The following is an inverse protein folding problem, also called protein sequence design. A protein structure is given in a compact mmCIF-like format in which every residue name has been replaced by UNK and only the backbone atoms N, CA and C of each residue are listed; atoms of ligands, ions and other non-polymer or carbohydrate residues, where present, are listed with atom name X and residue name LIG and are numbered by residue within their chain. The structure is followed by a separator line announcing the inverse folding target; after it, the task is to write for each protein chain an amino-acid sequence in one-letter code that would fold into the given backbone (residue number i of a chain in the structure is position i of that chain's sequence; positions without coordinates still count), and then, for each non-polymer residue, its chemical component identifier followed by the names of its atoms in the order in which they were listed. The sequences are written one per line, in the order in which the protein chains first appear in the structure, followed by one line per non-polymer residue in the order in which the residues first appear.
data_IF_999588203433
#
_entry.id   IF_999588203433
#
_cell.length_a   1.000
_cell.length_b   1.000
_cell.length_c   1.000
_cell.angle_alpha   90.00
_cell.angle_beta   90.00
_cell.angle_gamma   90.00
#
_symmetry.space_group_name_H-M   'P 1'
#
loop_
_entity.id
_entity.type
_entity.pdbx_description
1 polymer ?
#
# COMPACT_ATOMS: atom_id res chain seq x y z
N UNK A 1 20.04 -28.94 -0.65
CA UNK A 1 20.10 -28.04 -1.32
C UNK A 1 19.41 -26.69 -0.74
N UNK A 2 19.78 -25.46 -0.88
CA UNK A 2 18.85 -24.30 -0.32
C UNK A 2 18.22 -24.02 -1.91
N UNK A 3 17.33 -23.92 -2.41
CA UNK A 3 16.71 -23.55 -3.42
C UNK A 3 16.80 -21.97 -3.71
N UNK A 4 17.34 -21.25 -4.37
CA UNK A 4 16.84 -19.82 -4.27
C UNK A 4 15.13 -19.45 -4.46
N UNK A 5 15.08 -18.72 -3.07
CA UNK A 5 13.83 -18.20 -3.00
C UNK A 5 13.96 -17.06 -4.32
N UNK A 6 13.46 -17.46 -5.54
CA UNK A 6 12.89 -16.50 -6.77
C UNK A 6 12.34 -15.60 -5.57
N UNK A 7 12.45 -14.05 -5.54
CA UNK A 7 11.46 -13.18 -5.17
C UNK A 7 10.77 -12.86 -6.27
N UNK A 8 9.72 -13.54 -6.58
CA UNK A 8 8.68 -13.58 -7.78
C UNK A 8 8.07 -11.80 -7.41
N UNK A 9 8.10 -11.41 -8.68
CA UNK A 9 7.99 -10.07 -8.52
C UNK A 9 6.36 -9.72 -8.52
N UNK A 10 6.06 -8.65 -7.20
CA UNK A 10 4.58 -8.85 -6.96
C UNK A 10 3.37 -9.40 -8.00
N UNK A 11 4.28 -8.58 -9.38
CA UNK A 11 2.80 -8.13 -10.16
C UNK A 11 2.29 -9.75 -11.18
N UNK A 12 3.42 -11.39 -10.78
CA UNK A 12 2.89 -12.26 -11.40
C UNK A 12 2.52 -13.20 -10.35
N UNK A 13 2.50 -12.91 -8.92
CA UNK A 13 1.80 -13.92 -7.66
C UNK A 13 0.26 -13.72 -8.40
N UNK A 14 0.29 -15.58 -8.05
CA UNK A 14 -1.19 -15.61 -7.37
C UNK A 14 -1.41 -15.21 -6.09
N UNK A 15 -3.03 -14.95 -5.81
CA UNK A 15 -3.63 -14.86 -4.75
C UNK A 15 -3.67 -15.96 -3.76
N UNK A 16 -3.05 -17.08 -4.05
CA UNK A 16 -2.98 -18.28 -3.36
C UNK A 16 -1.16 -18.09 -2.81
N UNK A 17 -0.47 -17.85 -3.53
CA UNK A 17 0.93 -17.42 -3.20
C UNK A 17 1.04 -16.21 -2.51
N UNK A 18 0.37 -15.14 -2.46
CA UNK A 18 0.25 -13.90 -2.22
C UNK A 18 -0.54 -14.53 -0.23
N UNK A 19 -1.49 -15.12 -0.24
CA UNK A 19 -1.77 -15.99 0.77
C UNK A 19 -0.58 -16.60 1.22
N UNK A 20 -0.23 -17.36 0.86
CA UNK A 20 0.85 -18.24 1.55
C UNK A 20 2.12 -17.63 2.33
N UNK A 21 2.76 -16.07 1.26
CA UNK A 21 3.15 -15.09 2.27
C UNK A 21 2.45 -14.29 3.20
N UNK A 22 1.76 -14.13 3.42
CA UNK A 22 1.17 -13.30 4.35
C UNK A 22 0.78 -13.84 5.38
N UNK A 23 0.42 -15.68 5.28
CA UNK A 23 0.32 -16.09 6.48
C UNK A 23 1.80 -16.59 7.38
N UNK A 24 2.74 -16.43 6.37
CA UNK A 24 4.09 -16.96 7.16
C UNK A 24 4.64 -15.64 7.80
N UNK A 25 4.25 -14.36 7.05
CA UNK A 25 4.87 -13.25 7.90
C UNK A 25 3.99 -13.16 9.30
N UNK A 26 2.78 -13.36 9.16
CA UNK A 26 1.72 -13.52 10.37
C UNK A 26 2.30 -13.84 11.55
N UNK A 27 2.98 -15.24 10.90
CA UNK A 27 3.83 -16.34 12.16
C UNK A 27 4.78 -15.69 12.57
N UNK A 28 5.96 -15.23 12.28
CA UNK A 28 7.04 -14.61 12.50
C UNK A 28 6.76 -12.86 13.55
N UNK A 29 5.20 -12.29 12.91
CA UNK A 29 4.90 -11.39 13.68
C UNK A 29 4.12 -11.92 15.08
N UNK A 30 4.09 -12.99 15.52
CA UNK A 30 3.97 -13.40 16.88
C UNK A 30 5.14 -13.34 17.60
N UNK A 31 6.38 -13.14 17.07
CA UNK A 31 7.61 -13.17 17.76
C UNK A 31 7.58 -11.84 18.11
N UNK A 32 7.95 -11.73 19.79
CA UNK A 32 7.93 -10.30 20.45
C UNK A 32 9.06 -9.69 20.20
N UNK A 33 8.95 -8.25 19.56
CA UNK A 33 10.21 -7.42 19.47
C UNK A 33 10.09 -7.62 17.85
N UNK A 34 9.34 -8.73 17.38
CA UNK A 34 9.56 -8.63 15.70
C UNK A 34 9.16 -7.99 14.92
N UNK A 35 9.11 -6.80 14.04
CA UNK A 35 7.83 -6.04 13.23
C UNK A 35 8.29 -6.45 11.49
N UNK A 36 7.15 -7.05 11.16
CA UNK A 36 7.01 -7.60 9.68
C UNK A 36 6.37 -6.33 8.93
N UNK A 37 6.59 -6.15 7.86
CA UNK A 37 6.24 -5.13 6.76
C UNK A 37 5.54 -6.29 5.93
N UNK A 38 4.37 -4.99 5.37
CA UNK A 38 3.22 -5.89 4.30
C UNK A 38 3.18 -4.80 3.55
N UNK A 39 3.09 -5.08 2.03
CA UNK A 39 2.68 -4.76 1.14
C UNK A 39 1.75 -3.77 0.74
N UNK A 40 1.45 -2.98 0.13
CA UNK A 40 -0.28 -2.94 0.04
C UNK A 40 -0.99 -3.72 -0.51
N UNK A 41 -1.17 -4.33 -1.28
CA UNK A 41 -1.82 -6.07 -1.85
C UNK A 41 -2.03 -6.64 -0.68
N UNK A 42 -0.58 -6.96 0.39
CA UNK A 42 -0.59 -8.16 1.44
C UNK A 42 -1.83 -7.62 2.89
N UNK A 43 -1.24 -5.71 3.06
CA UNK A 43 -2.17 -5.18 3.32
C UNK A 43 -3.39 -5.02 3.28
N UNK A 44 -4.32 -5.15 2.04
CA UNK A 44 -5.64 -5.15 1.67
C UNK A 44 -6.38 -6.44 1.68
N UNK A 45 -5.38 -7.45 1.64
CA UNK A 45 -5.78 -8.71 2.00
C UNK A 45 -6.02 -8.63 3.68
N UNK A 46 -5.52 -8.07 4.20
CA UNK A 46 -5.45 -7.91 5.72
C UNK A 46 -6.45 -7.14 6.54
N UNK A 47 -6.88 -6.56 5.30
CA UNK A 47 -7.51 -5.16 5.93
C UNK A 47 -7.41 -4.39 6.34
N UNK A 48 -5.96 -4.25 6.76
CA UNK A 48 -4.84 -3.70 7.52
C UNK A 48 -4.69 -2.09 6.34
N UNK A 49 -4.88 -2.47 5.42
CA UNK A 49 -4.22 -1.15 4.39
C UNK A 49 -6.25 -0.39 4.20
N UNK A 50 -5.95 0.86 4.49
CA UNK A 50 -6.68 1.96 4.51
C UNK A 50 -6.40 3.01 3.55
N UNK A 51 -7.32 3.12 2.36
CA UNK A 51 -6.60 4.52 1.24
C UNK A 51 -6.75 5.49 2.01
N UNK A 52 -5.79 6.26 2.66
CA UNK A 52 -6.02 7.44 3.18
C UNK A 52 -4.97 8.73 1.93
N UNK A 53 -5.05 7.89 0.86
CA UNK A 53 -4.57 8.64 0.05
C UNK A 53 -5.48 9.74 -0.53
N UNK A 54 -4.82 11.12 -1.01
CA UNK A 54 -6.31 12.53 -0.90
C UNK A 54 -6.85 11.68 -2.33
N UNK A 55 -7.85 11.68 -2.16
CA UNK A 55 -8.88 11.54 -3.66
C UNK A 55 -8.49 12.96 -4.77
N UNK A 56 -8.64 12.38 -5.98
CA UNK A 56 -8.39 13.56 -7.28
C UNK A 56 -8.98 14.74 -6.55
N UNK A 57 -10.52 14.97 -5.67
CA UNK A 57 -11.27 16.24 -5.89
C UNK A 57 -10.19 16.52 -3.77
N UNK A 58 -9.76 15.93 -3.23
CA UNK A 58 -9.23 16.51 -2.12
C UNK A 58 -8.28 16.82 -2.73
N UNK A 59 -7.16 16.34 -3.24
CA UNK A 59 -5.94 16.68 -4.01
C UNK A 59 -6.12 18.38 -4.85
N UNK A 60 -7.08 18.01 -5.22
CA UNK A 60 -7.51 19.62 -6.14
C UNK A 60 -8.16 20.41 -5.45
N UNK A 61 -9.19 20.55 -4.48
CA UNK A 61 -9.20 21.41 -3.33
C UNK A 61 -8.36 21.64 -2.17
N UNK A 62 -7.19 21.08 -2.30
CA UNK A 62 -6.63 21.34 -1.68
C UNK A 62 -5.00 21.97 -2.01
N UNK A 63 -5.11 22.85 -3.45
CA UNK A 63 -4.50 23.62 -3.89
C UNK A 63 -4.93 25.38 -3.37
N UNK A 64 -4.25 25.13 -2.59
CA UNK A 64 -4.20 26.98 -1.78
C UNK A 64 -3.91 28.00 -2.78
N UNK A 65 -2.97 27.66 -4.03
CA UNK A 65 -2.81 29.02 -4.95
C UNK A 65 -3.70 28.88 -6.34
N UNK A 66 -4.96 28.01 -6.30
CA UNK A 66 -6.17 28.25 -7.20
C UNK A 66 -6.68 29.79 -6.58
N UNK A 67 -5.26 30.73 -7.26
CA UNK A 67 -5.88 32.24 -7.23
C UNK A 67 -7.19 31.89 -7.73
N UNK A 68 -8.37 32.66 -6.89
CA UNK A 68 -9.08 33.13 -7.64
C UNK A 68 -8.67 34.03 -8.68
N UNK A 69 -8.94 33.67 -9.87
CA UNK A 69 -9.04 34.99 -10.84
C UNK A 69 -9.53 36.09 -10.56
N UNK A 70 -9.21 36.66 -9.53
CA UNK A 70 -9.96 38.15 -9.54
C UNK A 70 -9.58 38.98 -10.78
N UNK A 71 -10.94 38.56 -11.12
CA UNK A 71 -10.93 39.28 -12.61
C UNK A 71 -11.11 40.79 -12.72
N UNK A 72 -10.07 41.20 -12.22
CA UNK A 72 -9.30 42.74 -12.69
C UNK A 72 -9.18 43.27 -13.40
N UNK A 73 -10.19 43.93 -14.25
CA UNK A 73 -10.15 44.20 -15.48
C UNK A 73 -11.82 44.07 -16.32
N UNK A 74 -12.57 45.01 -16.91
CA UNK A 74 -12.53 46.28 -17.22
C UNK A 74 -14.11 47.05 -16.86
#
# INVERSE_FOLDING_TARGET
MNKPIAEKAPFDASVEDLNEVVQQKLIDARTPGFQVEFDPDEAQLLGAFFEDALSEMEALESCIDQAQSTDGGH
#
